data_IF_981594121954
#
_entry.id   IF_981594121954
#
_cell.length_a   1.000
_cell.length_b   1.000
_cell.length_c   1.000
_cell.angle_alpha   90.00
_cell.angle_beta   90.00
_cell.angle_gamma   90.00
#
_symmetry.space_group_name_H-M   'P 1'
#
loop_
_entity.id
_entity.type
_entity.pdbx_description
1 polymer ?
#
# COMPACT_ATOMS: atom_id res chain seq x y z
N UNK A 1 -14.26 -44.81 13.69
CA UNK A 1 -12.89 -45.29 12.39
C UNK A 1 -12.54 -44.54 11.72
N UNK A 2 -13.61 -44.24 10.56
CA UNK A 2 -13.04 -43.38 9.39
C UNK A 2 -12.63 -42.05 9.41
N UNK A 3 -13.37 -41.41 11.13
CA UNK A 3 -12.71 -40.02 10.96
C UNK A 3 -11.53 -39.68 11.73
N UNK A 4 -10.92 -40.27 12.30
CA UNK A 4 -9.76 -41.02 12.77
C UNK A 4 -8.60 -40.69 11.54
N UNK A 5 -8.62 -41.95 10.77
CA UNK A 5 -7.91 -41.92 9.41
C UNK A 5 -7.75 -41.02 8.84
N UNK A 6 -9.10 -40.43 8.09
CA UNK A 6 -8.89 -38.99 7.85
C UNK A 6 -8.19 -38.00 8.31
N UNK A 7 -8.36 -37.72 10.07
CA UNK A 7 -7.32 -36.52 10.68
C UNK A 7 -5.77 -37.04 10.59
N UNK A 8 -5.71 -38.53 10.76
CA UNK A 8 -4.14 -38.33 10.62
C UNK A 8 -3.69 -38.55 8.99
N UNK A 9 -4.22 -38.93 8.34
CA UNK A 9 -3.94 -38.62 6.68
C UNK A 9 -3.66 -37.12 6.27
N UNK A 10 -4.86 -35.97 7.08
CA UNK A 10 -4.35 -34.74 6.99
C UNK A 10 -3.18 -34.55 7.35
N UNK A 11 -2.97 -34.58 8.42
CA UNK A 11 -1.90 -34.53 9.56
C UNK A 11 -0.58 -35.06 8.88
N UNK A 12 -0.28 -35.94 8.11
CA UNK A 12 0.89 -36.55 7.60
C UNK A 12 0.73 -36.00 6.20
N UNK A 13 0.34 -35.56 5.52
CA UNK A 13 0.01 -34.77 4.54
C UNK A 13 0.70 -33.39 4.65
N UNK A 14 0.25 -32.97 5.93
CA UNK A 14 0.28 -31.52 5.90
C UNK A 14 1.97 -31.40 6.29
N UNK A 15 2.99 -32.70 7.30
CA UNK A 15 3.77 -32.47 7.73
C UNK A 15 4.94 -32.73 6.39
N UNK A 16 4.72 -33.72 5.47
CA UNK A 16 5.00 -33.65 3.83
C UNK A 16 5.49 -32.66 4.05
N UNK A 17 4.57 -31.83 3.74
CA UNK A 17 4.27 -30.25 2.74
C UNK A 17 5.28 -29.29 3.32
N UNK A 18 5.27 -29.12 4.53
CA UNK A 18 6.09 -28.42 5.36
C UNK A 18 7.68 -28.76 5.24
N UNK A 19 8.23 -29.91 5.23
CA UNK A 19 9.35 -30.77 5.17
C UNK A 19 10.26 -30.56 3.91
N UNK A 20 8.98 -30.55 2.68
CA UNK A 20 9.66 -30.47 1.65
C UNK A 20 9.92 -28.88 1.17
N UNK A 21 8.91 -27.84 1.46
CA UNK A 21 9.52 -26.51 1.40
C UNK A 21 11.05 -25.88 2.13
N UNK A 22 10.80 -26.82 3.67
CA UNK A 22 11.97 -26.54 4.30
C UNK A 22 13.09 -26.92 3.65
N UNK A 23 12.87 -27.83 2.68
CA UNK A 23 14.58 -28.49 1.74
C UNK A 23 15.25 -27.93 0.57
N UNK A 24 13.57 -27.03 0.14
CA UNK A 24 13.54 -26.66 -0.88
C UNK A 24 14.38 -25.07 -0.24
N UNK A 25 14.19 -24.12 1.00
CA UNK A 25 14.81 -23.33 1.16
C UNK A 25 15.94 -23.20 1.63
N UNK A 26 16.39 -24.63 1.91
CA UNK A 26 17.93 -24.64 2.65
C UNK A 26 18.75 -25.25 1.22
N UNK A 27 18.87 -25.80 0.12
CA UNK A 27 18.95 -25.97 -1.08
C UNK A 27 19.61 -24.29 -1.84
N UNK A 28 18.43 -23.20 -1.70
CA UNK A 28 18.88 -22.20 -2.21
C UNK A 28 19.82 -21.28 -1.14
N UNK A 29 19.77 -20.89 -0.10
CA UNK A 29 20.56 -20.15 0.97
C UNK A 29 21.48 -20.97 0.89
N UNK A 30 22.03 -22.46 0.98
CA UNK A 30 23.18 -22.50 0.91
C UNK A 30 24.90 -22.62 -0.73
N UNK A 31 23.63 -22.13 -1.94
CA UNK A 31 24.11 -21.85 -4.03
C UNK A 31 25.04 -20.84 -3.33
N UNK A 32 24.98 -19.45 -2.21
CA UNK A 32 25.20 -18.30 -2.36
C UNK A 32 26.39 -18.41 -1.63
N UNK A 33 27.41 -19.52 -0.91
CA UNK A 33 28.45 -19.26 -0.43
C UNK A 33 29.75 -18.92 -0.57
N UNK A 34 29.89 -18.54 -2.42
CA UNK A 34 30.82 -18.08 -3.00
C UNK A 34 30.50 -16.75 -3.78
N UNK A 35 29.26 -15.93 -3.84
CA UNK A 35 29.06 -15.09 -4.16
C UNK A 35 29.86 -14.04 -3.39
N UNK A 36 30.68 -12.81 -3.57
CA UNK A 36 31.27 -11.57 -2.88
C UNK A 36 30.19 -10.96 -2.38
N UNK A 37 30.27 -10.89 -1.12
CA UNK A 37 29.26 -10.32 0.16
C UNK A 37 29.23 -8.63 -0.88
N UNK A 38 29.93 -8.01 -1.47
CA UNK A 38 29.62 -6.22 -2.27
C UNK A 38 28.61 -7.19 -3.66
N UNK A 39 28.10 -7.87 -3.78
CA UNK A 39 27.08 -8.00 -5.11
C UNK A 39 25.51 -8.49 -4.12
N UNK A 40 25.84 -8.24 -2.75
CA UNK A 40 24.40 -9.04 -2.02
C UNK A 40 23.88 -7.76 -1.21
N UNK A 41 24.79 -6.55 -1.20
CA UNK A 41 24.90 -5.64 -0.31
C UNK A 41 24.13 -4.39 -1.40
N UNK A 42 23.75 -3.59 -0.64
CA UNK A 42 23.10 -2.18 -1.18
C UNK A 42 24.07 -1.26 -1.62
N UNK A 43 23.71 -0.80 -2.96
CA UNK A 43 24.75 0.76 -3.04
C UNK A 43 24.85 1.41 -2.33
N UNK A 44 26.01 1.92 -1.69
CA UNK A 44 26.07 2.86 -0.94
C UNK A 44 27.35 3.98 -0.85
N UNK A 45 27.14 3.83 -2.75
CA UNK A 45 28.33 5.31 -3.06
C UNK A 45 30.02 4.50 -2.77
N UNK A 46 30.22 3.34 -2.26
CA UNK A 46 31.28 3.45 -1.86
C UNK A 46 31.68 3.28 0.40
N UNK A 47 30.74 3.95 0.34
CA UNK A 47 31.11 3.73 1.98
C UNK A 47 30.68 2.26 2.79
N UNK A 48 31.21 2.29 3.65
CA UNK A 48 30.42 1.03 4.65
C UNK A 48 29.28 1.70 5.65
N UNK A 49 27.93 0.87 5.12
CA UNK A 49 26.66 1.32 5.39
C UNK A 49 26.86 1.30 7.08
N UNK A 50 26.58 2.87 7.55
CA UNK A 50 26.39 2.48 8.95
C UNK A 50 24.69 2.87 9.02
N UNK A 51 24.23 1.94 10.10
CA UNK A 51 23.01 1.90 10.26
C UNK A 51 21.74 1.26 9.18
N UNK A 52 20.76 0.13 9.68
CA UNK A 52 19.94 0.07 8.96
C UNK A 52 18.64 1.05 8.46
N UNK A 53 18.96 1.05 7.51
CA UNK A 53 17.78 1.80 6.29
C UNK A 53 16.34 1.55 6.77
N UNK A 54 16.13 2.21 7.68
CA UNK A 54 14.79 2.40 8.80
C UNK A 54 14.40 3.59 7.94
N UNK A 55 14.38 3.79 6.72
CA UNK A 55 12.77 5.04 6.27
C UNK A 55 11.62 4.97 7.25
N UNK A 56 12.21 6.30 7.77
CA UNK A 56 11.26 7.04 8.59
C UNK A 56 10.26 7.34 8.00
N UNK A 57 8.90 6.80 7.95
CA UNK A 57 7.87 6.71 6.59
C UNK A 57 7.37 8.59 6.72
N UNK A 58 7.40 9.27 6.02
CA UNK A 58 7.14 10.74 5.87
C UNK A 58 5.96 11.26 6.17
N UNK A 59 5.05 11.80 6.80
CA UNK A 59 3.93 12.44 7.09
C UNK A 59 3.20 12.92 5.42
N UNK A 60 4.12 13.99 4.89
CA UNK A 60 3.54 14.17 3.60
C UNK A 60 3.07 13.20 2.58
N UNK A 61 3.86 11.97 2.74
CA UNK A 61 2.84 11.62 1.59
C UNK A 61 1.50 10.34 1.89
N UNK A 62 1.65 10.39 3.13
CA UNK A 62 0.27 9.64 3.97
C UNK A 62 -0.50 10.74 3.94
N UNK A 63 -0.22 11.54 4.05
CA UNK A 63 -1.68 13.17 3.79
C UNK A 63 -2.00 12.91 2.35
N UNK A 64 -0.69 13.36 1.59
CA UNK A 64 -1.43 13.09 0.05
C UNK A 64 -1.62 12.06 -0.51
N UNK A 65 -2.21 10.58 -0.17
CA UNK A 65 -2.49 9.74 -0.07
C UNK A 65 -4.49 9.51 0.15
N UNK A 66 -4.26 10.19 1.49
CA UNK A 66 -5.59 10.03 2.23
C UNK A 66 -6.33 11.41 1.40
N UNK A 67 -5.68 12.41 1.02
CA UNK A 67 -6.32 13.73 0.40
C UNK A 67 -6.79 12.83 -1.02
N UNK A 68 -5.95 12.28 -1.81
CA UNK A 68 -5.90 11.38 -3.30
C UNK A 68 -7.65 10.79 -2.98
N UNK A 69 -7.98 9.60 -1.80
CA UNK A 69 -8.91 8.93 -1.93
C UNK A 69 -9.50 9.94 -1.46
N UNK A 70 -10.11 11.08 -0.61
CA UNK A 70 -10.90 12.16 -0.63
C UNK A 70 -11.88 12.24 -1.88
N UNK A 71 -10.52 12.91 -2.89
CA UNK A 71 -11.22 13.58 -3.88
C UNK A 71 -11.19 13.06 -4.90
N UNK A 72 -11.28 11.94 -4.74
CA UNK A 72 -11.29 10.40 -6.04
C UNK A 72 -12.81 10.04 -5.61
N UNK A 73 -13.10 10.12 -4.29
CA UNK A 73 -14.60 9.58 -4.12
C UNK A 73 -15.52 10.81 -4.64
N UNK A 74 -14.91 12.09 -4.44
CA UNK A 74 -15.85 13.50 -4.68
C UNK A 74 -16.15 13.60 -5.96
N UNK A 75 -15.13 12.77 -6.84
CA UNK A 75 -15.32 12.96 -8.32
C UNK A 75 -16.16 11.69 -8.67
N UNK A 76 -15.87 10.89 -8.22
CA UNK A 76 -16.85 9.76 -8.42
C UNK A 76 -18.45 10.27 -8.25
N UNK A 77 -18.60 11.04 -7.47
CA UNK A 77 -20.04 11.38 -7.11
C UNK A 77 -20.57 12.88 -8.24
N UNK A 78 -19.48 13.27 -8.67
CA UNK A 78 -19.97 14.35 -9.84
C UNK A 78 -20.11 13.34 -11.10
N UNK A 79 -19.30 12.58 -11.09
CA UNK A 79 -19.64 11.39 -12.44
C UNK A 79 -21.09 11.08 -12.95
N UNK A 80 -21.86 10.97 -11.34
CA UNK A 80 -22.98 10.84 -11.41
C UNK A 80 -24.26 11.34 -11.91
N UNK A 81 -24.12 13.16 -12.01
CA UNK A 81 -24.49 14.10 -12.38
C UNK A 81 -25.52 13.72 -13.69
N UNK A 82 -24.59 13.44 -15.22
CA UNK A 82 -25.22 13.81 -16.11
C UNK A 82 -26.67 12.23 -16.43
N UNK A 83 -26.53 11.41 -15.12
CA UNK A 83 -27.51 10.54 -15.02
C UNK A 83 -28.58 11.03 -14.53
N UNK A 84 -29.11 11.65 -13.60
CA UNK A 84 -29.77 12.07 -12.76
C UNK A 84 -31.25 13.22 -13.44
N UNK A 85 -30.62 13.52 -14.92
CA UNK A 85 -31.78 14.40 -14.99
C UNK A 85 -31.83 15.61 -14.57
N UNK A 86 -31.73 16.86 -15.47
CA UNK A 86 -31.71 18.22 -15.28
C UNK A 86 -33.23 18.91 -14.51
N UNK A 87 -33.10 18.56 -13.27
CA UNK A 87 -34.34 19.49 -12.66
C UNK A 87 -32.76 20.44 -11.82
N UNK A 88 -33.43 21.58 -11.80
CA UNK A 88 -33.18 22.56 -11.35
C UNK A 88 -32.66 22.96 -9.85
N UNK A 89 -33.05 22.01 -8.90
CA UNK A 89 -33.23 21.76 -7.44
C UNK A 89 -31.84 21.19 -7.19
N UNK A 90 -31.78 20.12 -8.11
CA UNK A 90 -30.55 19.05 -7.94
C UNK A 90 -29.42 19.96 -7.99
N UNK A 91 -29.07 20.80 -9.01
CA UNK A 91 -27.93 21.94 -9.71
C UNK A 91 -27.49 22.90 -8.15
N UNK A 92 -28.50 23.15 -7.60
CA UNK A 92 -28.25 24.15 -6.22
C UNK A 92 -27.00 22.99 -5.12
N UNK A 93 -27.42 21.52 -5.19
CA UNK A 93 -26.93 20.68 -4.62
C UNK A 93 -25.68 20.48 -4.86
N UNK A 94 -25.22 20.38 -6.06
CA UNK A 94 -24.15 19.86 -6.85
C UNK A 94 -23.23 21.35 -6.43
N UNK A 95 -23.93 22.66 -6.78
CA UNK A 95 -23.26 23.85 -6.59
C UNK A 95 -22.61 24.10 -5.63
N UNK A 96 -23.21 23.45 -4.25
CA UNK A 96 -23.23 23.83 -2.79
C UNK A 96 -21.87 22.75 -2.70
N UNK A 97 -22.64 21.54 -2.98
CA UNK A 97 -21.12 20.76 -2.90
C UNK A 97 -19.62 20.90 -3.51
N UNK A 98 -19.55 21.27 -4.51
CA UNK A 98 -18.40 22.15 -5.04
C UNK A 98 -17.51 23.03 -4.46
N UNK A 99 -18.92 24.23 -3.65
CA UNK A 99 -18.35 24.95 -2.89
C UNK A 99 -17.48 24.41 -1.57
N UNK A 100 -18.03 23.34 -0.82
CA UNK A 100 -17.80 22.54 0.03
C UNK A 100 -15.87 22.30 -0.27
N UNK A 101 -15.97 21.41 -1.18
CA UNK A 101 -14.67 20.89 -2.00
C UNK A 101 -13.69 22.02 -2.06
N UNK A 102 -13.66 23.15 -2.84
CA UNK A 102 -13.32 24.18 -3.00
C UNK A 102 -12.81 24.50 -1.35
N UNK A 103 -13.38 24.67 -0.56
CA UNK A 103 -13.19 25.32 0.76
C UNK A 103 -12.07 24.41 1.34
N UNK A 104 -12.58 22.95 1.51
CA UNK A 104 -11.82 21.85 2.46
C UNK A 104 -10.24 21.96 1.67
N UNK A 105 -10.34 21.90 0.24
CA UNK A 105 -9.07 22.19 -0.66
C UNK A 105 -8.29 23.36 -0.31
N UNK A 106 -8.83 24.48 -0.18
CA UNK A 106 -8.15 25.96 0.40
C UNK A 106 -8.01 25.85 2.11
N UNK A 107 -8.66 24.99 2.76
CA UNK A 107 -8.00 24.95 4.13
C UNK A 107 -6.12 24.10 4.38
N UNK A 108 -6.77 22.52 3.54
CA UNK A 108 -5.23 21.92 3.29
C UNK A 108 -4.53 22.62 3.00
N UNK A 109 -4.58 23.42 1.87
CA UNK A 109 -3.02 23.81 1.26
C UNK A 109 -2.53 25.26 2.01
N UNK A 110 -3.24 25.84 2.94
CA UNK A 110 -3.06 27.12 4.05
C UNK A 110 -2.56 26.47 5.21
N UNK A 111 -2.63 24.75 5.26
CA UNK A 111 -2.47 24.22 6.28
C UNK A 111 -0.58 23.95 6.05
N UNK A 112 -0.18 24.10 4.73
CA UNK A 112 1.01 24.00 4.20
C UNK A 112 1.46 22.27 4.16
N UNK A 113 0.72 21.29 3.94
CA UNK A 113 0.82 19.88 3.97
C UNK A 113 1.19 19.30 2.68
N UNK A 114 0.81 20.17 1.39
CA UNK A 114 0.91 20.18 0.25
C UNK A 114 2.11 20.77 -0.48
N UNK A 115 3.00 21.68 0.64
CA UNK A 115 4.25 22.14 0.36
C UNK A 115 5.50 21.08 0.18
N UNK A 116 5.98 20.70 -0.78
CA UNK A 116 7.20 20.07 -0.95
C UNK A 116 8.09 20.86 -0.35
N UNK A 117 8.75 20.95 0.70
CA UNK A 117 10.32 21.56 1.08
C UNK A 117 11.08 20.39 -0.25
N UNK A 118 11.96 21.38 -0.75
CA UNK A 118 12.96 20.55 -1.25
C UNK A 118 14.34 20.45 -0.68
#
# INVERSE_FOLDING_TARGET
>A
MWGLVVLWGVGLLLVCLVSVYHWYGWNVVGGCSGLSRSWLCSFECGFMGQDSSENVFSYTYFLLLVFFVVFDLEISLLLNIPFQGILYSSMMVYLFFLFMLLFGYLVELRSGYVRWSY
#
